data_IF_991707506055
#
_entry.id   IF_991707506055
#
_cell.length_a   1.000
_cell.length_b   1.000
_cell.length_c   1.000
_cell.angle_alpha   90.00
_cell.angle_beta   90.00
_cell.angle_gamma   90.00
#
_symmetry.space_group_name_H-M   'P 1'
#
loop_
_entity.id
_entity.type
_entity.pdbx_description
1 polymer ?
#
# COMPACT_ATOMS: atom_id res chain seq x y z
N UNK A 1 53.77 -63.38 43.69
CA UNK A 1 55.27 -63.68 43.43
C UNK A 1 55.55 -63.10 41.80
N UNK A 2 56.18 -62.88 41.53
CA UNK A 2 56.51 -61.82 41.82
C UNK A 2 57.26 -60.46 40.68
N UNK A 3 57.12 -59.63 40.60
CA UNK A 3 58.23 -58.78 40.61
C UNK A 3 58.74 -58.31 38.98
N UNK A 4 58.68 -56.89 39.03
CA UNK A 4 59.61 -55.73 38.94
C UNK A 4 59.74 -55.54 37.30
N UNK A 5 59.86 -54.23 37.07
CA UNK A 5 60.46 -53.50 36.92
C UNK A 5 60.22 -51.56 36.02
N UNK A 6 61.04 -50.50 36.72
CA UNK A 6 61.17 -49.61 36.27
C UNK A 6 62.44 -49.50 35.27
N UNK A 7 62.79 -48.47 34.19
CA UNK A 7 63.04 -47.61 34.48
C UNK A 7 62.60 -46.49 33.47
N UNK A 8 62.31 -45.07 33.87
CA UNK A 8 62.92 -44.01 33.39
C UNK A 8 63.90 -43.92 32.06
N UNK A 9 63.11 -42.87 31.04
CA UNK A 9 63.84 -41.73 30.71
C UNK A 9 63.42 -40.58 30.16
N UNK A 10 63.66 -39.37 30.42
CA UNK A 10 63.25 -38.05 30.36
C UNK A 10 63.67 -37.59 28.90
N UNK A 11 62.98 -36.78 28.06
CA UNK A 11 63.13 -35.26 27.21
C UNK A 11 62.29 -34.85 26.64
N UNK A 12 62.05 -33.71 26.27
CA UNK A 12 61.01 -32.72 26.24
C UNK A 12 60.40 -32.32 25.07
N UNK A 13 59.55 -32.76 24.62
CA UNK A 13 58.74 -32.40 23.75
C UNK A 13 57.64 -31.37 23.27
N UNK A 14 58.05 -30.29 22.58
CA UNK A 14 57.96 -29.13 21.55
C UNK A 14 56.60 -28.69 21.70
N UNK A 15 56.20 -28.04 22.82
CA UNK A 15 54.41 -27.55 22.66
C UNK A 15 54.54 -26.61 21.54
N UNK A 16 53.82 -27.11 19.81
CA UNK A 16 54.05 -26.36 18.83
C UNK A 16 52.10 -25.97 19.28
N UNK A 17 51.77 -24.64 19.51
CA UNK A 17 50.86 -23.81 19.41
C UNK A 17 50.48 -23.64 18.08
N UNK A 18 49.49 -24.11 17.54
CA UNK A 18 49.16 -23.70 16.33
C UNK A 18 48.47 -22.51 16.27
N UNK A 19 48.07 -21.65 16.25
CA UNK A 19 47.52 -20.08 15.95
C UNK A 19 46.83 -20.51 14.87
N UNK A 20 45.70 -21.06 14.76
CA UNK A 20 44.34 -20.61 13.62
C UNK A 20 43.82 -19.41 13.77
N UNK A 21 44.49 -18.76 12.69
CA UNK A 21 43.78 -17.41 12.39
C UNK A 21 42.48 -17.64 11.56
N UNK A 22 40.80 -17.53 12.24
CA UNK A 22 39.97 -17.47 11.84
C UNK A 22 39.92 -15.91 11.13
N UNK A 23 39.87 -15.88 9.77
CA UNK A 23 40.12 -15.25 8.62
C UNK A 23 38.07 -14.78 9.13
N UNK A 24 37.47 -13.86 9.64
CA UNK A 24 36.27 -13.35 9.37
C UNK A 24 36.22 -12.42 8.61
N UNK A 25 35.78 -13.36 7.34
CA UNK A 25 34.98 -12.43 5.82
C UNK A 25 33.57 -11.96 6.44
N UNK A 26 34.13 -10.63 6.54
CA UNK A 26 32.88 -9.94 6.73
C UNK A 26 32.27 -9.28 4.90
N UNK A 27 31.49 -10.36 4.69
CA UNK A 27 30.83 -10.34 3.67
C UNK A 27 30.12 -8.47 3.71
N UNK A 28 30.62 -7.88 2.99
CA UNK A 28 30.29 -6.47 3.00
C UNK A 28 29.03 -6.72 1.75
N UNK A 29 27.74 -6.94 2.89
CA UNK A 29 26.67 -6.73 1.84
C UNK A 29 26.39 -5.35 1.18
N UNK A 30 26.79 -5.41 0.26
CA UNK A 30 26.56 -4.03 -0.74
C UNK A 30 24.86 -3.63 -0.62
N UNK A 31 25.29 -2.56 0.62
CA UNK A 31 23.81 -1.87 0.92
C UNK A 31 23.83 -1.33 -0.41
N UNK A 32 22.05 -1.73 -0.68
CA UNK A 32 22.25 -0.79 -2.07
C UNK A 32 21.84 0.51 -1.65
N UNK A 33 22.59 1.14 -2.93
CA UNK A 33 22.49 2.77 -2.95
C UNK A 33 21.55 3.28 -2.42
N UNK A 34 21.34 3.88 -1.49
CA UNK A 34 20.08 4.59 -0.83
C UNK A 34 19.15 5.69 -2.23
N UNK A 35 18.38 4.64 -1.86
CA UNK A 35 17.31 5.65 -3.55
C UNK A 35 17.42 6.95 -3.17
N UNK A 36 16.62 7.79 -4.12
CA UNK A 36 16.73 9.07 -4.27
C UNK A 36 15.28 9.16 -3.37
N UNK A 37 15.15 9.69 -1.85
CA UNK A 37 14.38 10.60 -1.34
C UNK A 37 13.70 11.87 -1.86
N UNK A 38 11.98 12.17 -2.13
CA UNK A 38 12.48 13.15 -2.32
C UNK A 38 12.20 14.40 -1.07
N UNK A 39 12.44 15.36 -1.42
CA UNK A 39 13.05 16.59 -0.02
C UNK A 39 11.46 17.30 -0.08
N UNK A 40 11.19 18.52 0.30
CA UNK A 40 10.16 19.72 -0.14
C UNK A 40 9.36 19.49 -1.74
N UNK A 41 10.46 18.94 -2.44
CA UNK A 41 9.83 19.10 -3.68
C UNK A 41 10.30 17.59 -4.21
N UNK A 42 9.89 17.05 -5.33
CA UNK A 42 9.84 15.54 -6.12
C UNK A 42 11.43 16.05 -6.79
N UNK A 43 12.44 15.08 -6.69
CA UNK A 43 13.62 15.56 -7.62
C UNK A 43 13.22 15.62 -8.97
N UNK A 44 13.66 15.67 -9.80
CA UNK A 44 13.78 15.60 -11.52
C UNK A 44 14.87 15.33 -12.14
N UNK A 45 14.95 14.50 -13.48
CA UNK A 45 15.70 14.33 -13.99
C UNK A 45 16.75 15.93 -14.63
N UNK A 46 18.26 15.67 -14.65
CA UNK A 46 19.03 16.39 -14.74
C UNK A 46 19.48 16.61 -16.39
N UNK A 47 20.03 18.10 -16.54
CA UNK A 47 21.00 17.98 -17.68
C UNK A 47 22.60 16.73 -17.17
N UNK A 48 22.62 16.88 -16.44
CA UNK A 48 23.69 15.59 -15.77
C UNK A 48 23.65 14.38 -14.99
N UNK A 49 22.15 14.13 -14.83
CA UNK A 49 21.81 12.98 -14.53
C UNK A 49 20.41 12.53 -15.38
N UNK A 50 20.72 13.04 -16.58
CA UNK A 50 18.83 12.72 -17.87
C UNK A 50 18.24 11.33 -17.29
N UNK A 51 17.12 11.50 -17.72
CA UNK A 51 16.29 10.04 -17.24
C UNK A 51 16.69 9.46 -19.03
N UNK A 52 16.74 8.10 -18.81
CA UNK A 52 16.76 7.43 -19.33
C UNK A 52 15.24 6.41 -20.16
N UNK A 53 14.14 7.08 -19.83
CA UNK A 53 12.94 6.63 -20.27
C UNK A 53 12.39 7.80 -21.68
N UNK A 54 11.93 6.98 -22.75
CA UNK A 54 12.10 6.81 -24.07
C UNK A 54 10.89 8.21 -23.87
N UNK A 55 11.40 9.33 -24.25
CA UNK A 55 10.45 10.63 -24.51
C UNK A 55 9.61 10.12 -25.31
N UNK A 56 9.69 9.71 -26.85
CA UNK A 56 9.02 9.30 -27.80
C UNK A 56 7.59 8.19 -27.49
N UNK A 57 7.95 7.54 -26.32
CA UNK A 57 7.05 6.20 -26.13
C UNK A 57 6.00 6.70 -24.51
N UNK A 58 6.73 8.09 -23.91
CA UNK A 58 5.86 8.69 -23.27
C UNK A 58 4.79 9.21 -24.05
N UNK A 59 5.36 10.01 -24.99
CA UNK A 59 3.90 11.06 -25.79
C UNK A 59 3.07 9.73 -26.10
N UNK A 60 3.44 8.92 -26.24
CA UNK A 60 2.66 7.86 -26.95
C UNK A 60 0.98 7.59 -25.75
N UNK A 61 1.70 7.34 -23.92
CA UNK A 61 1.74 7.66 -22.89
C UNK A 61 0.54 8.61 -22.49
N UNK A 62 0.61 9.76 -22.91
CA UNK A 62 0.49 10.98 -22.94
C UNK A 62 -0.92 11.47 -24.12
N UNK A 63 -0.93 10.26 -25.10
CA UNK A 63 -2.07 10.49 -26.05
C UNK A 63 -2.75 9.48 -25.91
N UNK A 64 -2.70 8.40 -25.18
CA UNK A 64 -3.75 7.23 -25.01
C UNK A 64 -4.13 8.09 -23.20
N UNK A 65 -3.48 8.66 -22.61
CA UNK A 65 -4.24 9.38 -21.08
C UNK A 65 -5.30 9.94 -21.83
N UNK A 66 -4.82 11.67 -22.92
CA UNK A 66 -6.05 12.26 -23.54
C UNK A 66 -6.99 11.78 -24.18
N UNK A 67 -6.52 10.74 -24.68
CA UNK A 67 -7.98 9.71 -25.41
C UNK A 67 -8.79 8.59 -23.98
N UNK A 68 -8.26 9.01 -22.90
CA UNK A 68 -9.29 8.04 -21.96
C UNK A 68 -9.91 9.63 -21.10
N UNK A 69 -9.27 10.36 -21.37
CA UNK A 69 -10.07 11.64 -20.41
C UNK A 69 -9.10 11.58 -19.13
N UNK A 70 -8.12 10.87 -19.21
CA UNK A 70 -7.42 11.51 -17.83
C UNK A 70 -6.80 12.86 -17.43
N UNK A 71 -7.29 13.15 -16.25
CA UNK A 71 -6.50 14.64 -15.36
C UNK A 71 -5.53 14.30 -15.43
N UNK A 72 -4.92 13.92 -14.84
CA UNK A 72 -3.05 13.95 -14.48
C UNK A 72 -2.87 12.17 -14.71
N UNK A 73 -1.73 12.02 -14.83
CA UNK A 73 -0.53 10.79 -14.44
C UNK A 73 0.83 11.66 -14.10
N UNK A 74 0.93 10.39 -13.10
CA UNK A 74 2.60 10.68 -12.86
C UNK A 74 3.27 9.47 -12.33
N UNK A 75 4.66 9.76 -13.10
CA UNK A 75 6.33 8.07 -12.78
C UNK A 75 7.14 8.65 -12.29
N UNK A 76 7.20 7.79 -10.54
CA UNK A 76 8.15 7.94 -9.98
C UNK A 76 9.06 6.59 -10.16
N UNK A 77 9.89 6.77 -10.43
CA UNK A 77 10.75 5.79 -10.62
C UNK A 77 12.95 5.87 -10.32
N UNK A 78 13.14 5.28 -8.96
CA UNK A 78 13.86 5.10 -8.13
C UNK A 78 13.70 6.19 -7.27
N UNK A 79 12.58 6.86 -6.90
CA UNK A 79 12.19 7.86 -5.68
C UNK A 79 12.69 9.53 -6.75
N UNK A 80 12.33 9.59 -8.32
CA UNK A 80 12.53 10.62 -9.65
C UNK A 80 11.20 10.59 -10.13
N UNK A 81 10.87 11.84 -10.32
CA UNK A 81 9.31 12.24 -11.04
C UNK A 81 10.16 12.32 -12.70
N UNK A 82 10.10 11.32 -13.25
CA UNK A 82 10.54 11.14 -14.06
C UNK A 82 9.83 11.25 -15.62
N UNK A 83 8.43 11.58 -15.28
CA UNK A 83 7.08 11.78 -16.37
C UNK A 83 6.11 12.51 -15.70
N UNK A 84 5.10 13.25 -15.99
CA UNK A 84 4.55 13.72 -15.77
C UNK A 84 3.19 14.72 -16.65
N UNK A 85 1.95 14.30 -16.43
CA UNK A 85 0.69 14.78 -17.17
C UNK A 85 -0.21 15.44 -16.47
N UNK A 86 -0.36 16.24 -17.04
CA UNK A 86 -2.31 17.18 -16.43
C UNK A 86 -1.56 17.83 -14.96
N UNK A 87 -3.06 17.72 -14.77
CA UNK A 87 -2.70 19.04 -13.22
C UNK A 87 -2.63 17.51 -11.82
N UNK A 88 -0.70 17.70 -11.88
CA UNK A 88 -0.46 16.35 -10.99
C UNK A 88 -0.59 17.20 -9.27
N UNK A 89 -0.69 18.36 -8.95
CA UNK A 89 -0.79 18.68 -7.95
C UNK A 89 -2.28 19.43 -7.15
N UNK A 90 -2.97 19.08 -8.06
CA UNK A 90 -4.41 19.59 -8.00
C UNK A 90 -4.93 18.00 -6.75
N UNK A 91 -5.44 18.55 -5.40
CA UNK A 91 -6.03 17.55 -4.83
C UNK A 91 -7.29 17.21 -5.37
N UNK A 92 -7.49 15.64 -5.77
CA UNK A 92 -8.10 15.16 -6.20
C UNK A 92 -9.21 14.09 -5.38
N UNK A 93 -10.36 13.68 -4.95
CA UNK A 93 -11.18 12.81 -4.18
C UNK A 93 -10.57 11.43 -4.71
N UNK A 94 -9.84 11.01 -3.68
CA UNK A 94 -9.49 9.51 -3.43
C UNK A 94 -10.46 8.32 -3.74
N UNK A 95 -11.85 8.71 -3.65
CA UNK A 95 -12.86 7.95 -3.68
C UNK A 95 -12.16 6.31 -2.63
N UNK A 96 -12.17 4.93 -3.42
CA UNK A 96 -11.71 3.84 -2.56
C UNK A 96 -10.44 3.99 -2.37
N UNK A 97 -9.16 4.43 -3.19
CA UNK A 97 -7.74 4.73 -2.48
C UNK A 97 -7.56 5.12 -1.34
N UNK A 98 -8.97 5.93 -0.33
CA UNK A 98 -8.71 6.04 0.68
C UNK A 98 -8.24 4.75 1.78
N UNK A 99 -8.82 3.27 1.10
CA UNK A 99 -8.80 2.19 1.76
C UNK A 99 -7.36 2.29 2.00
N UNK A 100 -6.92 2.38 0.98
CA UNK A 100 -5.19 1.81 0.79
C UNK A 100 -4.36 2.99 1.94
N UNK A 101 -4.73 3.96 2.05
CA UNK A 101 -4.26 5.12 2.68
C UNK A 101 -4.67 4.70 4.25
N UNK A 102 -5.91 4.26 4.46
CA UNK A 102 -6.03 3.37 6.15
C UNK A 102 -5.27 2.61 6.30
N UNK A 103 -5.05 1.65 5.30
CA UNK A 103 -4.52 0.42 5.77
C UNK A 103 -2.94 0.75 6.03
N UNK A 104 -2.51 2.07 5.24
CA UNK A 104 -0.78 2.58 5.80
C UNK A 104 -1.29 2.89 7.29
N UNK A 105 -2.23 3.81 7.49
CA UNK A 105 -2.12 4.33 9.33
C UNK A 105 -2.27 2.91 10.25
N UNK A 106 -3.52 2.05 9.55
CA UNK A 106 -3.43 0.73 10.84
C UNK A 106 -1.56 0.13 11.09
N UNK A 107 -1.19 -0.07 9.63
CA UNK A 107 0.26 -0.05 10.13
C UNK A 107 0.90 0.57 10.70
N UNK A 108 1.27 1.40 11.03
CA UNK A 108 1.64 2.66 12.00
C UNK A 108 1.29 2.61 13.47
N UNK A 109 -0.22 2.07 13.45
CA UNK A 109 -0.68 2.36 15.41
C UNK A 109 -0.43 0.62 15.87
N UNK A 110 -0.64 0.02 14.74
CA UNK A 110 -0.89 -1.48 15.24
C UNK A 110 0.72 -1.75 15.61
N UNK A 111 1.79 -1.13 14.77
CA UNK A 111 3.04 -0.97 15.17
C UNK A 111 3.59 -0.35 16.55
N UNK A 112 2.63 0.59 16.80
CA UNK A 112 2.86 1.32 18.03
C UNK A 112 2.02 0.32 19.38
N UNK A 113 1.09 -0.43 19.32
CA UNK A 113 0.45 -1.23 19.96
C UNK A 113 -0.85 -0.49 20.37
N UNK A 114 -1.30 0.25 19.22
CA UNK A 114 -2.60 1.08 19.81
C UNK A 114 -3.63 0.33 19.34
N UNK A 115 -3.42 -0.29 18.58
CA UNK A 115 -4.56 -1.17 17.55
C UNK A 115 -4.04 -3.10 17.79
N UNK A 116 -5.01 -3.44 17.89
CA UNK A 116 -4.89 -5.30 18.16
C UNK A 116 -5.48 -5.26 16.88
N UNK A 117 -5.04 -6.39 16.34
CA UNK A 117 -5.94 -7.01 15.31
C UNK A 117 -6.88 -7.99 15.28
N UNK A 118 -6.81 -8.58 16.77
CA UNK A 118 -7.44 -9.71 17.01
C UNK A 118 -8.80 -9.81 17.33
N UNK A 119 -8.67 -7.84 18.32
CA UNK A 119 -9.50 -7.86 19.17
C UNK A 119 -10.53 -7.90 18.13
N UNK A 120 -12.46 -8.42 18.40
CA UNK A 120 -13.82 -8.41 17.70
C UNK A 120 -14.08 -7.54 18.08
N UNK A 121 -15.31 -6.88 17.23
CA UNK A 121 -16.19 -5.97 16.81
C UNK A 121 -16.90 -6.08 18.58
N UNK A 122 -17.41 -7.21 19.27
CA UNK A 122 -17.90 -7.40 20.15
C UNK A 122 -17.06 -6.61 21.65
N UNK A 123 -15.91 -7.06 21.38
CA UNK A 123 -14.48 -6.09 22.68
C UNK A 123 -14.79 -5.12 22.17
N UNK A 124 -14.83 -4.56 20.86
CA UNK A 124 -14.57 -3.34 21.21
C UNK A 124 -15.55 -1.77 20.93
N UNK A 125 -16.50 -3.09 21.40
CA UNK A 125 -17.76 -2.17 21.32
C UNK A 125 -18.85 -1.66 20.09
N UNK A 126 -18.55 -2.22 19.28
CA UNK A 126 -18.75 -1.96 17.94
C UNK A 126 -20.41 -2.16 17.83
N UNK A 127 -21.00 -1.09 17.42
CA UNK A 127 -22.37 -1.34 16.89
C UNK A 127 -22.80 -0.94 15.74
N UNK A 128 -23.80 -1.06 15.19
CA UNK A 128 -24.28 -0.15 14.01
C UNK A 128 -25.98 -0.21 14.09
N UNK A 129 -26.82 0.98 13.81
CA UNK A 129 -28.27 0.83 14.00
C UNK A 129 -29.39 0.02 14.08
N UNK A 130 -28.96 -0.82 13.10
CA UNK A 130 -29.94 -1.88 13.32
C UNK A 130 -29.69 -3.58 14.06
N UNK A 131 -28.36 -2.72 15.51
CA UNK A 131 -27.37 -3.82 16.25
C UNK A 131 -26.51 -4.94 15.35
N UNK A 132 -25.99 -5.45 16.48
CA UNK A 132 -24.86 -6.85 15.76
C UNK A 132 -25.27 -7.71 16.18
N UNK A 133 -25.53 -8.85 15.25
CA UNK A 133 -25.87 -10.25 15.68
C UNK A 133 -24.41 -10.79 16.63
N UNK A 134 -24.86 -11.85 17.62
CA UNK A 134 -23.94 -12.35 18.44
C UNK A 134 -22.72 -12.81 17.24
N UNK A 135 -23.08 -13.46 15.86
CA UNK A 135 -21.84 -13.85 15.06
C UNK A 135 -21.16 -12.95 14.46
N UNK A 136 -21.81 -11.71 14.03
CA UNK A 136 -20.88 -10.81 13.57
C UNK A 136 -20.28 -9.65 14.43
N UNK A 137 -20.54 -9.50 15.74
CA UNK A 137 -19.73 -9.37 16.88
C UNK A 137 -18.57 -10.33 17.20
N UNK A 138 -18.40 -11.42 16.48
CA UNK A 138 -17.19 -12.01 16.25
C UNK A 138 -16.13 -11.70 15.37
N UNK A 139 -16.46 -11.10 14.56
CA UNK A 139 -15.52 -10.38 13.41
C UNK A 139 -14.42 -9.41 13.87
N UNK A 140 -13.16 -9.89 13.68
CA UNK A 140 -12.07 -9.08 14.07
C UNK A 140 -11.90 -8.14 13.19
N UNK A 141 -10.65 -7.08 13.71
CA UNK A 141 -10.20 -6.10 13.02
C UNK A 141 -9.39 -6.63 11.80
N UNK A 142 -8.77 -7.33 11.83
CA UNK A 142 -7.92 -8.07 10.72
C UNK A 142 -8.89 -8.30 9.50
N UNK A 143 -10.13 -9.04 10.05
CA UNK A 143 -11.37 -9.72 8.91
C UNK A 143 -11.35 -8.32 8.52
N UNK A 144 -12.11 -7.19 9.17
CA UNK A 144 -12.54 -6.36 8.34
C UNK A 144 -11.50 -5.48 7.67
N UNK A 145 -9.77 -5.60 7.78
CA UNK A 145 -8.91 -5.35 6.80
C UNK A 145 -8.93 -6.51 5.54
N UNK A 146 -9.34 -7.42 5.64
CA UNK A 146 -9.15 -8.24 4.88
C UNK A 146 -11.06 -8.23 3.97
N UNK A 147 -12.09 -7.10 4.18
CA UNK A 147 -12.98 -7.09 3.93
C UNK A 147 -13.71 -8.50 3.86
N UNK A 148 -13.69 -9.10 5.09
CA UNK A 148 -14.24 -10.55 5.41
C UNK A 148 -14.77 -10.87 6.30
N UNK A 149 -15.11 -9.37 6.83
CA UNK A 149 -16.13 -9.46 8.20
C UNK A 149 -17.42 -10.50 8.70
N UNK A 150 -17.98 -10.68 7.43
CA UNK A 150 -19.36 -11.21 7.04
C UNK A 150 -20.26 -10.19 7.77
N UNK A 151 -20.03 -9.12 7.80
CA UNK A 151 -20.89 -7.76 8.25
C UNK A 151 -21.77 -7.04 7.13
N UNK A 152 -22.95 -7.61 7.00
CA UNK A 152 -23.81 -6.91 5.61
C UNK A 152 -24.55 -5.74 5.82
N UNK A 153 -24.48 -5.13 6.37
CA UNK A 153 -25.02 -3.85 6.81
C UNK A 153 -24.94 -2.23 5.75
N UNK A 154 -26.04 -1.52 5.06
CA UNK A 154 -25.67 -0.76 4.87
C UNK A 154 -24.74 0.43 5.37
N UNK A 155 -24.24 1.16 4.75
CA UNK A 155 -22.68 1.86 5.16
C UNK A 155 -23.18 3.55 3.86
N UNK A 156 -22.78 3.99 5.04
CA UNK A 156 -22.11 5.07 3.99
C UNK A 156 -21.32 5.17 2.40
N UNK A 157 -21.35 6.26 1.82
CA UNK A 157 -20.93 6.28 0.55
C UNK A 157 -20.74 5.28 -0.66
N UNK A 158 -21.86 4.28 -0.49
CA UNK A 158 -21.76 3.33 -1.28
C UNK A 158 -22.22 3.27 -2.62
N UNK A 159 -21.52 3.06 -4.06
CA UNK A 159 -21.73 2.78 -5.30
C UNK A 159 -23.18 1.95 -5.01
N UNK A 160 -24.58 2.25 -6.54
CA UNK A 160 -25.48 1.72 -6.46
C UNK A 160 -24.82 0.41 -6.65
N UNK A 161 -23.76 -0.17 -7.56
CA UNK A 161 -23.61 -1.95 -7.25
C UNK A 161 -23.54 -2.34 -5.99
N UNK A 162 -22.33 -1.79 -5.62
CA UNK A 162 -21.88 -2.27 -3.90
C UNK A 162 -23.65 -2.93 -3.23
N UNK A 163 -24.26 -1.23 -3.95
CA UNK A 163 -26.02 -2.11 -2.96
C UNK A 163 -26.84 -3.10 -3.57
N UNK A 164 -26.34 -3.55 -4.65
CA UNK A 164 -26.72 -4.43 -5.50
C UNK A 164 -26.22 -5.65 -5.54
N UNK A 165 -25.32 -6.11 -4.96
CA UNK A 165 -24.33 -6.91 -5.09
C UNK A 165 -24.08 -7.44 -3.26
N UNK A 166 -24.84 -6.73 -2.44
CA UNK A 166 -24.48 -7.35 -1.34
C UNK A 166 -25.51 -8.59 -1.07
N UNK A 167 -24.07 -9.71 -0.13
CA UNK A 167 -25.08 -10.42 0.32
C UNK A 167 -26.19 -10.22 1.52
N UNK A 168 -26.97 -11.34 1.78
CA UNK A 168 -27.68 -11.38 2.53
C UNK A 168 -27.13 -10.97 4.43
N UNK A 169 -27.68 -10.79 5.04
CA UNK A 169 -27.41 -10.42 6.04
C UNK A 169 -27.28 -11.75 6.89
N UNK A 170 -26.43 -12.19 7.28
CA UNK A 170 -26.34 -13.54 8.30
C UNK A 170 -25.92 -15.13 7.23
N UNK A 171 -25.44 -14.25 6.09
CA UNK A 171 -25.45 -15.51 4.91
C UNK A 171 -24.23 -16.15 4.94
N UNK A 172 -22.96 -15.29 5.46
CA UNK A 172 -22.07 -15.34 5.99
C UNK A 172 -21.24 -15.56 7.28
N UNK A 173 -20.48 -16.81 7.85
CA UNK A 173 -19.43 -16.29 9.35
C UNK A 173 -18.51 -15.17 8.39
N UNK A 174 -18.24 -14.15 9.79
CA UNK A 174 -16.71 -13.71 9.67
C UNK A 174 -15.73 -14.52 9.36
N UNK A 175 -14.51 -14.16 8.29
CA UNK A 175 -13.66 -15.08 7.69
C UNK A 175 -13.76 -15.93 6.39
N UNK A 176 -15.41 -16.19 6.01
CA UNK A 176 -15.95 -17.20 5.32
C UNK A 176 -15.81 -16.83 4.07
N UNK A 177 -16.26 -15.49 3.80
CA UNK A 177 -16.50 -15.07 2.59
C UNK A 177 -16.00 -13.63 2.19
N UNK A 178 -15.35 -13.10 1.14
CA UNK A 178 -14.79 -12.04 0.74
C UNK A 178 -16.02 -11.77 -0.02
N UNK A 179 -15.77 -9.68 0.41
CA UNK A 179 -16.60 -9.00 -0.21
C UNK A 179 -16.21 -7.46 -0.05
N UNK A 180 -15.89 -6.65 -1.29
CA UNK A 180 -15.77 -5.54 -1.74
C UNK A 180 -16.78 -4.69 -0.97
N UNK A 181 -16.56 -4.24 0.20
CA UNK A 181 -18.06 -2.74 0.89
C UNK A 181 -17.04 -2.22 1.11
N UNK A 182 -18.18 -0.78 1.94
CA UNK A 182 -17.51 0.16 2.46
C UNK A 182 -17.81 0.16 4.26
N UNK A 183 -18.86 -1.02 4.28
CA UNK A 183 -18.93 -0.87 5.67
C UNK A 183 -17.82 -1.04 6.88
N UNK A 184 -16.99 -2.18 6.42
CA UNK A 184 -16.15 -2.64 6.75
C UNK A 184 -15.26 -1.46 7.39
N UNK A 185 -14.59 -0.82 5.65
CA UNK A 185 -13.54 0.44 5.95
C UNK A 185 -13.93 1.83 7.15
N UNK A 186 -15.45 1.90 6.68
CA UNK A 186 -16.15 2.82 7.83
C UNK A 186 -15.94 2.59 9.19
N UNK A 187 -16.27 1.27 9.05
CA UNK A 187 -16.16 0.93 10.87
C UNK A 187 -14.70 0.98 11.39
N UNK A 188 -13.94 0.52 10.28
CA UNK A 188 -12.35 0.86 10.54
C UNK A 188 -11.91 1.89 11.32
N UNK A 189 -12.63 3.08 10.62
CA UNK A 189 -11.99 4.64 10.84
C UNK A 189 -12.69 4.81 12.27
N UNK A 190 -13.82 4.21 12.13
CA UNK A 190 -14.45 4.48 13.94
C UNK A 190 -13.79 3.88 15.15
N UNK A 191 -13.44 2.67 14.66
CA UNK A 191 -12.22 1.65 15.74
C UNK A 191 -11.10 2.58 15.68
N UNK A 192 -10.49 2.67 14.54
CA UNK A 192 -9.12 3.99 14.67
C UNK A 192 -9.31 4.70 16.05
N UNK A 193 -10.46 6.35 15.55
CA UNK A 193 -10.42 7.18 16.46
C UNK A 193 -10.46 6.79 17.79
N UNK A 194 -11.43 5.48 18.04
CA UNK A 194 -11.96 5.08 19.71
C UNK A 194 -10.57 4.54 20.34
N UNK A 195 -9.22 3.70 19.17
CA UNK A 195 -7.87 2.66 20.10
C UNK A 195 -7.52 4.05 20.09
N UNK A 196 -6.80 5.26 19.34
CA UNK A 196 -6.13 6.42 19.06
C UNK A 196 -6.27 7.44 19.73
N UNK A 197 -7.59 7.57 20.12
CA UNK A 197 -8.23 9.22 20.33
C UNK A 197 -8.01 10.51 19.52
N UNK A 198 -7.52 9.91 18.60
CA UNK A 198 -7.39 11.02 16.96
C UNK A 198 -8.30 10.50 15.70
N UNK A 199 -8.62 11.37 15.25
CA UNK A 199 -9.10 11.50 13.95
C UNK A 199 -8.29 10.90 12.95
N UNK A 200 -8.90 9.96 11.92
CA UNK A 200 -8.26 9.78 10.82
C UNK A 200 -7.19 10.45 10.19
N UNK A 201 -8.09 11.50 10.31
CA UNK A 201 -7.54 12.58 9.13
C UNK A 201 -6.30 13.48 10.32
N UNK A 202 -6.33 13.60 11.17
CA UNK A 202 -4.83 13.90 12.06
C UNK A 202 -3.86 13.08 12.22
N UNK A 203 -3.56 11.77 11.50
CA UNK A 203 -3.17 10.63 11.97
C UNK A 203 -3.05 10.99 10.30
N UNK A 204 -3.43 10.88 9.48
CA UNK A 204 -2.79 11.29 7.74
C UNK A 204 -1.91 12.31 7.66
N UNK A 205 -2.47 13.65 9.09
CA UNK A 205 -1.88 14.24 8.70
C UNK A 205 -0.53 14.34 10.00
N UNK A 206 -0.08 14.20 10.69
CA UNK A 206 1.03 13.78 11.33
C UNK A 206 1.57 12.69 11.13
N UNK A 207 1.08 11.97 11.01
CA UNK A 207 1.75 10.61 10.91
C UNK A 207 2.39 10.19 9.31
N UNK A 208 1.36 10.91 8.18
CA UNK A 208 2.14 10.38 6.99
C UNK A 208 2.43 11.79 6.24
N UNK A 209 1.32 13.21 6.17
CA UNK A 209 1.44 14.17 5.41
C UNK A 209 3.20 15.12 6.39
N UNK A 210 2.85 15.15 7.86
CA UNK A 210 4.23 16.04 7.50
C UNK A 210 5.57 15.16 7.35
N UNK A 211 5.74 13.68 7.93
CA UNK A 211 7.33 12.75 7.97
C UNK A 211 7.35 12.57 6.48
N UNK A 212 6.49 12.81 5.47
CA UNK A 212 6.67 12.48 3.97
C UNK A 212 6.55 13.53 3.27
N UNK A 213 6.78 14.72 3.83
CA UNK A 213 6.50 16.20 3.42
C UNK A 213 5.50 16.63 2.07
N UNK A 214 3.64 16.22 2.62
CA UNK A 214 3.34 16.41 1.07
C UNK A 214 3.12 18.21 0.93
N UNK A 215 3.04 18.04 -0.56
CA UNK A 215 3.06 19.48 -0.96
C UNK A 215 1.88 20.31 -1.02
N UNK A 216 0.42 19.14 -0.92
CA UNK A 216 -0.38 20.17 -1.92
C UNK A 216 -1.51 19.94 -0.57
N UNK A 217 -1.28 19.00 0.22
CA UNK A 217 -2.53 18.76 1.28
C UNK A 217 -3.01 19.24 1.93
N UNK A 218 -3.94 20.59 2.39
CA UNK A 218 -4.29 20.79 3.29
C UNK A 218 -5.73 20.27 4.21
N UNK A 219 -5.18 19.96 5.49
CA UNK A 219 -5.79 19.97 6.63
C UNK A 219 -6.41 21.35 7.72
N UNK A 220 -7.78 20.92 7.63
CA UNK A 220 -8.95 20.20 7.28
C UNK A 220 -9.40 20.03 6.12
N UNK A 221 -9.54 21.13 5.26
CA UNK A 221 -9.98 21.51 3.79
C UNK A 221 -10.33 20.53 3.12
N UNK A 222 -8.93 19.46 2.86
CA UNK A 222 -9.24 18.27 1.77
C UNK A 222 -9.55 16.71 2.52
N UNK A 223 -10.32 16.95 3.96
CA UNK A 223 -10.83 15.92 4.67
C UNK A 223 -12.53 16.11 4.84
N UNK A 224 -13.36 15.12 4.81
CA UNK A 224 -14.24 15.12 4.61
C UNK A 224 -14.95 13.88 5.46
N UNK A 225 -15.91 14.03 6.66
CA UNK A 225 -16.32 12.72 7.31
C UNK A 225 -17.86 12.86 6.98
N UNK A 226 -18.22 11.72 6.05
CA UNK A 226 -19.38 11.90 5.46
C UNK A 226 -20.57 10.89 5.88
N UNK A 227 -21.09 10.99 7.00
CA UNK A 227 -22.39 10.67 7.52
C UNK A 227 -23.45 10.22 6.64
N UNK A 228 -24.00 8.90 6.59
CA UNK A 228 -25.14 8.60 6.05
C UNK A 228 -26.21 7.91 6.98
N UNK A 229 -27.89 8.78 6.73
CA UNK A 229 -28.47 7.65 7.82
C UNK A 229 -28.76 6.21 7.84
N UNK A 230 -27.86 5.58 6.91
CA UNK A 230 -28.17 4.47 7.12
C UNK A 230 -27.38 3.30 7.69
N UNK A 231 -26.20 4.27 8.32
CA UNK A 231 -24.97 3.61 9.11
C UNK A 231 -24.87 4.80 10.05
N UNK A 232 -24.14 4.22 11.68
CA UNK A 232 -23.72 4.96 12.71
C UNK A 232 -21.87 5.69 11.89
N UNK A 233 -21.84 4.58 11.16
CA UNK A 233 -20.16 5.06 10.78
C UNK A 233 -19.81 5.74 9.34
N UNK A 234 -19.29 6.85 9.64
CA UNK A 234 -19.25 7.69 8.37
C UNK A 234 -17.98 7.20 7.78
N UNK A 235 -18.07 7.73 6.30
CA UNK A 235 -16.95 7.63 5.41
C UNK A 235 -15.77 8.43 5.53
N UNK A 236 -14.45 8.03 5.68
CA UNK A 236 -13.45 9.08 5.69
C UNK A 236 -13.11 9.37 4.91
N UNK A 237 -13.94 10.85 3.62
CA UNK A 237 -13.60 10.93 2.23
C UNK A 237 -12.00 11.87 2.31
N UNK A 238 -10.86 11.27 1.78
CA UNK A 238 -9.84 12.17 1.63
C UNK A 238 -9.62 12.99 0.18
N UNK A 239 -9.23 14.17 0.03
CA UNK A 239 -8.35 14.50 -1.52
C UNK A 239 -7.39 14.61 -1.25
N UNK A 240 -6.16 14.17 -2.21
CA UNK A 240 -4.40 13.67 -2.13
C UNK A 240 -4.73 14.39 -3.79
N UNK A 241 -3.75 15.04 -3.98
CA UNK A 241 -2.82 15.37 -5.36
C UNK A 241 -2.16 14.16 -5.84
N UNK A 242 -2.09 13.99 -6.75
CA UNK A 242 -1.00 12.79 -7.87
C UNK A 242 0.48 12.49 -6.90
N UNK A 243 0.83 13.75 -6.93
CA UNK A 243 2.26 14.03 -6.22
C UNK A 243 2.60 13.17 -4.27
N UNK A 244 1.27 13.85 -4.18
CA UNK A 244 1.12 13.74 -2.56
C UNK A 244 0.92 11.90 -2.39
N UNK A 245 0.08 11.40 -3.01
CA UNK A 245 -0.22 10.07 -3.31
C UNK A 245 0.48 9.39 -3.68
N UNK A 246 1.74 9.64 -4.84
CA UNK A 246 3.22 8.78 -5.07
C UNK A 246 3.84 8.67 -4.14
N UNK A 247 4.16 9.51 -2.43
CA UNK A 247 4.80 9.77 -1.78
C UNK A 247 4.44 8.11 -0.76
N UNK A 248 3.08 8.31 -0.40
CA UNK A 248 3.05 6.97 -0.15
C UNK A 248 3.03 5.85 -1.01
N UNK A 249 3.01 5.85 -2.26
CA UNK A 249 3.42 5.00 -3.18
C UNK A 249 4.33 4.68 -2.93
N UNK A 250 5.25 5.44 -2.41
CA UNK A 250 6.89 5.31 -2.62
C UNK A 250 7.71 4.60 -0.97
N UNK A 251 6.65 5.27 -0.22
CA UNK A 251 6.74 4.27 0.89
C UNK A 251 6.13 2.97 1.28
N UNK A 252 5.50 2.66 0.17
CA UNK A 252 5.09 1.16 0.70
C UNK A 252 6.29 0.86 -0.54
N UNK A 253 6.51 0.91 -2.02
CA UNK A 253 7.71 0.16 -2.41
C UNK A 253 8.86 0.26 -1.70
N UNK A 254 9.36 0.71 -1.18
CA UNK A 254 10.31 0.68 0.34
C UNK A 254 10.20 0.11 1.59
N UNK A 255 8.79 -0.63 1.55
CA UNK A 255 9.13 -1.54 3.19
C UNK A 255 8.83 -0.58 3.83
N UNK A 256 8.45 0.58 4.07
CA UNK A 256 7.51 1.57 5.16
C UNK A 256 8.92 2.29 5.46
N UNK A 257 10.27 2.70 4.97
CA UNK A 257 11.32 3.29 5.19
C UNK A 257 11.58 4.50 4.19
N UNK A 258 11.21 5.60 5.04
CA UNK A 258 11.61 7.00 4.78
C UNK A 258 12.95 7.60 5.17
N UNK A 259 13.74 7.68 3.97
CA UNK A 259 15.19 8.15 4.73
C UNK A 259 15.26 7.14 5.17
N UNK A 260 16.23 7.70 6.62
CA UNK A 260 16.76 6.95 7.86
C UNK A 260 15.42 6.23 8.58
N UNK A 261 14.33 7.08 8.52
CA UNK A 261 13.54 6.50 9.28
C UNK A 261 12.48 5.62 9.02
N UNK A 262 11.98 4.62 9.65
CA UNK A 262 10.98 3.51 9.49
C UNK A 262 9.35 4.34 10.13
N UNK A 263 8.83 4.59 9.25
CA UNK A 263 7.55 4.96 9.05
C UNK A 263 5.96 4.10 9.33
N UNK A 264 6.23 3.20 8.72
CA UNK A 264 5.55 1.86 8.95
C UNK A 264 6.31 0.56 9.08
N UNK A 265 6.23 -0.14 10.33
CA UNK A 265 7.00 -1.41 10.83
C UNK A 265 7.36 -2.56 9.85
N UNK A 266 8.30 -2.86 10.16
CA UNK A 266 9.04 -4.10 9.17
C UNK A 266 7.57 -5.35 9.66
N UNK A 267 7.39 -5.82 8.11
CA UNK A 267 6.61 -6.65 8.18
C UNK A 267 5.13 -6.29 7.78
N UNK A 268 4.81 -5.51 8.09
CA UNK A 268 3.59 -4.51 8.14
C UNK A 268 3.25 -4.38 6.07
N UNK A 269 4.07 -4.26 5.25
CA UNK A 269 4.44 -3.64 4.41
C UNK A 269 4.00 -5.56 3.62
N UNK A 270 4.07 -6.86 3.67
CA UNK A 270 4.51 -7.70 3.20
C UNK A 270 2.94 -8.31 3.69
N UNK A 271 3.00 -8.16 4.90
CA UNK A 271 1.53 -8.83 5.82
C UNK A 271 0.22 -7.96 5.10
N UNK A 272 0.07 -6.17 5.07
CA UNK A 272 -0.47 -6.21 4.16
C UNK A 272 -1.29 -6.33 3.07
N UNK A 273 0.01 -6.79 1.98
CA UNK A 273 -0.27 -6.70 0.53
C UNK A 273 -0.09 -8.11 0.06
N UNK A 274 -0.27 -9.32 1.15
CA UNK A 274 -0.77 -10.73 1.50
C UNK A 274 -2.18 -11.00 0.59
N UNK A 275 -2.40 -11.60 -0.02
CA UNK A 275 -3.45 -12.28 -0.66
C UNK A 275 -4.37 -13.10 -0.17
N UNK A 276 -5.31 -12.73 0.94
CA UNK A 276 -5.95 -13.72 1.33
C UNK A 276 -7.49 -13.85 0.92
N UNK A 277 -7.45 -13.79 0.09
CA UNK A 277 -8.36 -13.74 -1.02
C UNK A 277 -8.44 -13.90 -2.98
N UNK A 278 -8.71 -15.01 -3.24
CA UNK A 278 -8.79 -14.54 -4.34
C UNK A 278 -10.12 -13.83 -5.21
N UNK A 279 -10.00 -12.90 -6.26
CA UNK A 279 -11.00 -12.04 -6.54
C UNK A 279 -10.91 -12.65 -8.27
N UNK A 280 -12.40 -12.41 -8.42
CA UNK A 280 -12.91 -12.50 -9.87
C UNK A 280 -12.32 -14.10 -10.35
N UNK A 281 -11.65 -13.86 -11.82
CA UNK A 281 -11.53 -14.98 -12.36
C UNK A 281 -9.96 -15.84 -12.23
N UNK A 282 -9.44 -14.95 -10.94
CA UNK A 282 -8.17 -15.72 -10.16
C UNK A 282 -6.72 -14.55 -11.05
N UNK A 283 -7.31 -13.15 -11.16
CA UNK A 283 -6.33 -12.52 -11.70
C UNK A 283 -5.36 -11.90 -10.24
N UNK A 284 -6.63 -11.30 -9.47
CA UNK A 284 -6.58 -10.34 -8.78
C UNK A 284 -6.57 -11.69 -6.98
N UNK A 285 -6.08 -10.63 -6.58
CA UNK A 285 -6.09 -11.41 -4.84
C UNK A 285 -6.25 -9.74 -4.32
N UNK A 286 -6.88 -9.96 -2.76
CA UNK A 286 -7.10 -8.92 -1.89
C UNK A 286 -6.38 -8.90 -0.25
N UNK A 287 -5.34 -8.10 -0.16
CA UNK A 287 -4.98 -7.75 1.23
C UNK A 287 -5.34 -7.22 1.86
N UNK A 288 -4.76 -6.21 3.12
CA UNK A 288 -5.50 -5.54 4.06
C UNK A 288 -5.97 -4.49 3.49
N UNK A 289 -6.80 -4.23 2.50
CA UNK A 289 -7.63 -2.84 1.59
C UNK A 289 -6.46 -2.44 0.39
N UNK A 290 -6.01 -3.56 0.27
CA UNK A 290 -5.33 -3.33 -1.34
C UNK A 290 -5.42 -4.60 -2.02
N UNK A 291 -5.77 -3.75 -3.14
CA UNK A 291 -5.92 -5.25 -4.51
C UNK A 291 -4.21 -5.48 -4.43
N UNK A 292 -3.95 -6.96 -4.95
CA UNK A 292 -2.63 -7.67 -5.45
C UNK A 292 -2.62 -8.51 -6.09
N UNK A 293 -1.91 -7.35 -7.55
CA UNK A 293 -2.33 -8.66 -8.82
C UNK A 293 -1.56 -9.87 -8.44
N UNK A 294 -2.09 -11.09 -9.16
CA UNK A 294 -1.55 -12.33 -8.79
C UNK A 294 -1.34 -13.00 -10.58
N UNK A 295 -0.66 -14.20 -10.33
CA UNK A 295 0.17 -14.48 -11.45
C UNK A 295 -0.86 -14.59 -12.91
N UNK A 296 -0.47 -13.98 -13.86
CA UNK A 296 -1.61 -14.35 -15.05
C UNK A 296 -2.16 -12.77 -15.01
N UNK A 297 -2.88 -12.00 -14.43
CA UNK A 297 -2.99 -10.37 -14.42
C UNK A 297 -2.31 -10.47 -15.71
N UNK A 298 -3.35 -9.66 -16.30
CA UNK A 298 -2.98 -9.06 -18.07
C UNK A 298 -2.04 -7.97 -17.72
N UNK A 299 -0.35 -8.27 -18.88
CA UNK A 299 0.75 -7.71 -18.75
C UNK A 299 1.25 -7.19 -17.89
N UNK A 300 1.30 -8.09 -16.29
CA UNK A 300 2.62 -7.84 -15.77
C UNK A 300 2.32 -9.41 -14.89
N UNK A 301 3.53 -9.98 -15.03
CA UNK A 301 3.93 -11.50 -14.84
C UNK A 301 5.00 -10.55 -13.44
N UNK A 302 4.37 -10.54 -12.10
CA UNK A 302 5.05 -10.25 -10.93
C UNK A 302 4.85 -11.69 -10.34
N UNK A 303 5.94 -12.02 -9.26
CA UNK A 303 5.91 -12.93 -7.97
C UNK A 303 4.78 -11.89 -6.69
N UNK A 304 4.55 -12.71 -5.91
CA UNK A 304 3.37 -12.39 -5.10
C UNK A 304 4.10 -11.10 -4.15
N UNK A 305 3.27 -10.24 -4.31
CA UNK A 305 3.78 -9.32 -3.06
C UNK A 305 4.48 -8.11 -3.52
N UNK A 306 4.65 -8.33 -5.12
CA UNK A 306 5.40 -6.80 -5.96
C UNK A 306 4.88 -5.75 -6.59
N UNK A 307 3.61 -6.08 -6.89
CA UNK A 307 2.97 -5.82 -7.43
C UNK A 307 1.49 -4.96 -6.61
N UNK A 308 1.45 -3.83 -6.16
CA UNK A 308 0.50 -3.22 -5.51
C UNK A 308 -0.45 -2.21 -5.80
N UNK A 309 -1.97 -2.58 -5.81
CA UNK A 309 -2.77 -1.48 -6.55
C UNK A 309 -3.68 -1.21 -5.13
N UNK A 310 -3.88 0.74 -5.43
CA UNK A 310 -4.78 0.89 -4.79
C UNK A 310 -6.03 1.55 -6.02
N UNK A 311 -7.13 1.66 -6.06
CA UNK A 311 -8.26 0.99 -6.79
C UNK A 311 -9.40 2.08 -6.38
N UNK A 312 -9.96 3.07 -7.32
CA UNK A 312 -10.90 4.16 -6.74
C UNK A 312 -12.19 4.42 -7.51
N UNK A 313 -13.06 4.19 -7.52
CA UNK A 313 -13.88 5.16 -8.69
C UNK A 313 -13.70 6.24 -9.18
N UNK A 314 -14.09 5.54 -10.26
CA UNK A 314 -14.04 7.19 -10.93
C UNK A 314 -12.64 7.33 -11.95
N UNK A 315 -11.76 6.36 -11.97
CA UNK A 315 -10.11 6.26 -12.70
C UNK A 315 -9.32 6.87 -11.50
N UNK A 316 -9.62 6.22 -9.98
CA UNK A 316 -7.83 6.63 -9.55
C UNK A 316 -7.49 5.20 -8.53
N UNK A 317 -6.07 5.83 -8.91
CA UNK A 317 -5.30 4.46 -9.18
C UNK A 317 -3.69 4.75 -8.79
N UNK A 318 -3.43 4.05 -7.96
CA UNK A 318 -1.95 3.91 -7.41
C UNK A 318 -1.47 2.86 -7.55
N UNK A 319 -0.37 2.52 -8.55
CA UNK A 319 0.27 1.27 -9.12
C UNK A 319 1.74 1.32 -8.38
N UNK A 320 2.28 0.48 -7.15
CA UNK A 320 3.43 0.67 -6.98
C UNK A 320 4.09 -0.91 -7.21
N UNK A 321 5.45 -1.29 -8.06
CA UNK A 321 6.11 -1.86 -8.22
C UNK A 321 7.48 -2.11 -7.46
N UNK A 322 7.30 -2.45 -6.40
CA UNK A 322 8.43 -2.98 -5.21
C UNK A 322 9.68 -3.14 -5.76
N UNK A 323 9.73 -4.38 -6.78
CA UNK A 323 10.91 -4.81 -7.70
C UNK A 323 11.74 -3.81 -8.43
N UNK A 324 10.54 -2.53 -9.05
CA UNK A 324 11.57 -1.30 -9.69
C UNK A 324 11.69 -0.85 -9.15
N UNK A 325 10.92 -0.67 -7.78
CA UNK A 325 10.84 1.14 -7.29
C UNK A 325 10.44 1.97 -7.86
N UNK A 326 9.15 1.67 -8.70
CA UNK A 326 8.48 2.21 -9.52
C UNK A 326 7.10 2.56 -8.56
N UNK A 327 6.33 4.18 -9.25
CA UNK A 327 5.51 4.42 -8.43
C UNK A 327 4.64 4.78 -9.83
N UNK A 328 3.37 4.36 -9.70
CA UNK A 328 2.41 5.30 -11.33
C UNK A 328 0.67 5.66 -10.07
N UNK A 329 0.91 6.83 -10.31
CA UNK A 329 -0.26 7.76 -9.69
C UNK A 329 -1.22 8.21 -11.16
N UNK A 330 -2.45 7.48 -11.12
CA UNK A 330 -3.35 8.40 -12.27
C UNK A 330 -4.88 9.17 -11.65
N UNK A 331 -5.05 10.10 -12.32
CA UNK A 331 -5.96 11.22 -11.27
C UNK A 331 -7.28 11.07 -12.48
N UNK A 332 -8.66 11.31 -11.83
CA UNK A 332 -9.72 11.74 -12.49
C UNK A 332 -10.36 12.81 -11.89
N UNK A 333 -10.45 13.60 -11.91
CA UNK A 333 -11.10 15.19 -11.18
C UNK A 333 -12.81 14.86 -11.51
N UNK A 334 -13.37 13.85 -10.41
CA UNK A 334 -14.80 13.73 -10.33
C UNK A 334 -15.43 15.01 -9.84
N UNK A 335 -15.09 15.78 -9.33
CA UNK A 335 -15.80 17.28 -8.90
C UNK A 335 -16.29 18.58 -10.45
N UNK A 336 -15.86 17.62 -11.30
CA UNK A 336 -16.24 18.31 -12.55
C UNK A 336 -17.84 18.14 -12.75
N UNK A 337 -18.60 19.19 -13.15
CA UNK A 337 -19.75 18.80 -13.51
C UNK A 337 -20.43 17.42 -14.28
N UNK A 338 -21.74 16.68 -14.10
CA UNK A 338 -22.04 15.45 -14.83
C UNK A 338 -21.59 15.42 -16.57
N UNK A 339 -21.66 16.50 -17.53
CA UNK A 339 -21.28 16.44 -18.84
C UNK A 339 -19.59 16.22 -18.75
N UNK A 340 -18.70 16.72 -17.34
CA UNK A 340 -17.71 16.78 -17.99
C UNK A 340 -17.15 15.73 -16.95
N UNK A 341 -17.50 14.97 -16.52
CA UNK A 341 -17.35 13.68 -15.77
C UNK A 341 -16.26 12.61 -16.40
N UNK A 342 -15.13 12.16 -16.38
CA UNK A 342 -14.75 11.14 -17.36
C UNK A 342 -15.06 9.37 -15.94
N UNK A 343 -14.69 8.77 -16.75
CA UNK A 343 -14.40 7.32 -15.92
C UNK A 343 -13.28 6.71 -16.47
N UNK A 344 -12.29 6.66 -16.30
CA UNK A 344 -11.50 5.59 -16.59
C UNK A 344 -11.35 4.55 -15.75
N UNK A 345 -11.84 3.01 -16.80
CA UNK A 345 -11.53 1.82 -15.89
C UNK A 345 -10.40 1.28 -15.42
N UNK A 346 -10.31 0.37 -14.63
CA UNK A 346 -9.05 -0.77 -14.54
C UNK A 346 -8.51 -1.00 -16.10
N UNK A 347 -9.34 -1.82 -16.87
CA UNK A 347 -9.03 -1.79 -18.08
C UNK A 347 -8.18 -0.95 -18.83
N UNK A 348 -8.78 -0.04 -19.10
CA UNK A 348 -7.93 1.37 -19.85
C UNK A 348 -6.02 2.25 -18.55
N UNK A 349 -6.63 1.80 -17.44
CA UNK A 349 -5.21 2.04 -17.00
C UNK A 349 -4.17 1.08 -17.11
N UNK A 350 -4.90 -0.27 -16.56
CA UNK A 350 -4.14 -1.85 -17.62
C UNK A 350 -3.16 -0.80 -19.02
N UNK A 351 -3.61 -0.70 -20.04
CA UNK A 351 -3.46 -0.43 -21.37
C UNK A 351 -2.46 1.25 -20.88
N UNK A 352 -3.01 2.02 -20.26
CA UNK A 352 -1.92 3.35 -20.27
C UNK A 352 -0.64 2.62 -18.94
N UNK A 353 -0.54 2.20 -18.09
CA UNK A 353 0.62 1.39 -17.52
C UNK A 353 1.67 0.49 -18.71
N UNK A 354 0.71 -0.31 -19.63
CA UNK A 354 1.51 -1.05 -20.26
C UNK A 354 2.24 0.01 -21.10
N UNK A 355 1.71 0.98 -21.80
CA UNK A 355 2.59 1.94 -22.55
C UNK A 355 3.45 2.79 -22.00
N UNK A 356 3.47 3.52 -20.28
CA UNK A 356 4.53 3.59 -19.78
C UNK A 356 5.59 2.79 -19.30
N UNK A 357 5.28 1.52 -18.98
CA UNK A 357 6.10 0.29 -18.74
C UNK A 357 7.21 -0.03 -19.91
N UNK A 358 6.63 0.24 -21.42
CA UNK A 358 7.18 0.88 -22.53
C UNK A 358 8.16 1.30 -22.97
N UNK A 359 7.60 2.69 -22.16
CA UNK A 359 8.49 3.67 -21.99
C UNK A 359 10.32 3.45 -21.14
N UNK A 360 9.64 2.53 -20.26
CA UNK A 360 11.00 2.52 -19.07
C UNK A 360 12.43 2.11 -19.68
N UNK A 361 13.37 2.18 -19.16
CA UNK A 361 14.69 1.99 -19.48
C UNK A 361 14.69 0.23 -19.78
N UNK A 362 15.41 -0.20 -20.89
CA UNK A 362 15.76 -1.68 -20.43
C UNK A 362 16.74 -2.11 -19.36
N UNK A 363 16.36 -2.84 -19.05
CA UNK A 363 17.33 -3.21 -17.58
C UNK A 363 18.32 -3.97 -18.35
N UNK A 364 19.55 -3.60 -17.63
CA UNK A 364 20.62 -3.90 -18.04
C UNK A 364 20.53 -5.48 -18.05
N UNK A 365 20.99 -5.88 -19.01
CA UNK A 365 21.12 -7.97 -18.93
C UNK A 365 22.28 -7.88 -17.97
N UNK A 366 21.87 -8.54 -16.50
CA UNK A 366 23.32 -8.79 -15.93
C UNK A 366 24.72 -9.51 -16.79
N UNK A 367 26.04 -9.03 -16.76
CA UNK A 367 26.89 -10.05 -17.46
C UNK A 367 27.18 -11.09 -17.53
#
# INVERSE_FOLDING_TARGET
MPMAGLPRSLLPGVLRTALSAVLLLCAAHAVPAAGVFPAAQWATPSVAEPSHWSEAKLKVADAFAASIKSDAYLVIDKGVLVHAYGDIDKPMNLASVRKSVQSVLYGIHVGRGEIDLDQTLGQLGIGDKDGLSDTERTATVRQLLQLRSGVYHPAAYETAQAKAERPARGSHAPGEFWYYNNWDANVLGTIFERRTGRSVFEALKTDLAEPLQFQDFRYPQDTESRLERSSEHPAQVMHLSARDLARIGLLMARDGMWHDKRIIPAGWVTESTTSYTTVGPGWSGYGYLWWVPLKGFPFWQRGPNQLLLAVGAGGQFMMVDRKRDLVVVHRVDNSKGWFQRSEVRTDQFAVLAAHILAAAPVAATPP
#
